data_IF_240251251473
#
_entry.id   IF_240251251473
#
_cell.length_a   1.000
_cell.length_b   1.000
_cell.length_c   1.000
_cell.angle_alpha   90.00
_cell.angle_beta   90.00
_cell.angle_gamma   90.00
#
_symmetry.space_group_name_H-M   'P 1'
#
loop_
_entity.id
_entity.type
_entity.pdbx_description
1 polymer ?
#
# COMPACT_ATOMS: atom_id res chain seq x y z
N UNK A 1 -20.34 -19.33 -11.98
CA UNK A 1 -20.00 -18.27 -11.02
C UNK A 1 -18.94 -17.39 -11.45
N UNK A 2 -19.16 -16.24 -11.42
CA UNK A 2 -18.05 -15.09 -11.77
C UNK A 2 -16.60 -15.19 -11.23
N UNK A 3 -15.42 -15.95 -12.18
CA UNK A 3 -14.15 -15.62 -11.37
C UNK A 3 -13.80 -14.24 -10.74
N UNK A 4 -13.56 -14.59 -9.03
CA UNK A 4 -13.32 -13.01 -8.41
C UNK A 4 -12.26 -12.37 -9.57
N UNK A 5 -12.23 -11.07 -9.81
CA UNK A 5 -11.83 -10.28 -10.62
C UNK A 5 -10.47 -10.03 -9.95
N UNK A 6 -9.22 -9.84 -10.26
CA UNK A 6 -7.58 -9.53 -9.40
C UNK A 6 -8.16 -8.22 -8.76
N UNK A 7 -7.58 -8.16 -7.94
CA UNK A 7 -7.12 -7.11 -6.71
C UNK A 7 -6.75 -6.04 -7.02
N UNK A 8 -7.77 -4.68 -7.38
CA UNK A 8 -7.54 -3.75 -8.14
C UNK A 8 -6.53 -2.84 -6.87
N UNK A 9 -5.20 -1.99 -6.94
CA UNK A 9 -4.46 -0.98 -6.55
C UNK A 9 -5.45 -0.66 -5.61
N UNK A 10 -5.07 0.03 -4.28
CA UNK A 10 -5.56 0.59 -3.09
C UNK A 10 -4.94 2.08 -2.82
N UNK A 11 -3.71 2.11 -4.07
CA UNK A 11 -3.10 2.68 -3.60
C UNK A 11 -1.58 2.70 -4.50
N UNK A 12 -0.86 3.42 -3.95
CA UNK A 12 0.80 3.96 -4.32
C UNK A 12 2.04 3.95 -3.65
N UNK A 13 3.00 3.05 -3.35
CA UNK A 13 4.01 3.46 -2.48
C UNK A 13 4.97 3.68 -3.26
N UNK A 14 6.00 5.29 -2.52
CA UNK A 14 7.37 5.32 -3.38
C UNK A 14 8.62 4.75 -2.14
N UNK A 15 9.36 4.22 -2.41
CA UNK A 15 10.29 3.61 -1.53
C UNK A 15 11.33 5.31 -2.04
N UNK A 16 11.53 5.84 -1.44
CA UNK A 16 12.77 6.95 -1.19
C UNK A 16 14.32 6.68 -1.48
N UNK A 17 14.86 7.35 -1.76
CA UNK A 17 16.34 6.96 -1.97
C UNK A 17 17.16 7.04 -0.40
N UNK A 18 16.00 7.66 0.49
CA UNK A 18 16.51 8.08 1.54
C UNK A 18 15.94 6.55 2.52
N UNK A 19 15.37 5.79 1.92
CA UNK A 19 14.78 4.31 2.43
C UNK A 19 13.99 5.01 3.10
N UNK A 20 12.72 6.28 3.09
CA UNK A 20 11.67 6.59 3.68
C UNK A 20 10.62 6.22 2.72
N UNK A 21 9.55 5.40 3.25
CA UNK A 21 8.44 4.43 2.43
C UNK A 21 6.94 5.68 2.39
N UNK A 22 6.86 6.12 1.25
CA UNK A 22 5.50 7.32 1.22
C UNK A 22 4.40 6.26 0.75
N UNK A 23 3.39 6.04 1.34
CA UNK A 23 2.56 5.06 0.95
C UNK A 23 0.88 6.46 0.52
N UNK A 24 0.47 6.64 -0.25
CA UNK A 24 -0.99 7.45 -0.99
C UNK A 24 -1.86 6.14 -1.17
N UNK A 25 -2.61 6.32 0.16
CA UNK A 25 -4.23 5.28 -0.58
C UNK A 25 -5.50 6.03 -0.55
N UNK A 26 -6.05 5.29 -1.07
CA UNK A 26 -7.17 5.69 -1.53
C UNK A 26 -8.25 4.43 -1.22
N UNK A 27 -9.29 4.55 -0.51
CA UNK A 27 -10.42 4.29 0.18
C UNK A 27 -12.01 4.16 -0.57
N UNK A 28 -12.55 3.56 -1.00
CA UNK A 28 -14.13 3.72 -1.25
C UNK A 28 -14.86 2.76 -0.32
N UNK A 29 -15.90 3.43 0.03
CA UNK A 29 -17.00 3.31 0.57
C UNK A 29 -18.24 3.06 0.78
N UNK A 30 -19.34 2.66 1.54
CA UNK A 30 -20.22 2.91 0.86
C UNK A 30 -20.73 4.42 0.60
N UNK A 31 -21.87 4.58 -0.09
CA UNK A 31 -22.41 5.72 -0.32
C UNK A 31 -21.74 6.99 -1.52
N UNK A 32 -21.20 6.20 -1.95
CA UNK A 32 -19.60 7.15 -2.52
C UNK A 32 -18.63 8.01 -1.68
N UNK A 33 -18.39 7.36 -0.54
CA UNK A 33 -17.50 8.00 0.41
C UNK A 33 -16.40 7.70 -0.26
N UNK A 34 -15.24 8.53 -0.45
CA UNK A 34 -13.72 7.84 -0.66
C UNK A 34 -13.28 8.82 0.47
N UNK A 35 -12.03 7.92 1.07
CA UNK A 35 -11.11 8.74 2.25
C UNK A 35 -9.70 8.59 1.47
N UNK A 36 -8.81 9.39 1.43
CA UNK A 36 -7.58 9.20 1.06
C UNK A 36 -6.67 8.99 2.45
N UNK A 37 -5.77 8.76 2.49
CA UNK A 37 -4.48 8.70 3.89
C UNK A 37 -2.87 9.12 2.57
N UNK A 38 -2.50 9.61 3.28
CA UNK A 38 -0.63 9.67 3.30
C UNK A 38 0.05 9.02 4.38
N UNK A 39 0.54 7.92 4.01
CA UNK A 39 1.57 6.85 5.70
C UNK A 39 3.04 7.68 4.84
N UNK A 40 3.63 8.27 5.90
CA UNK A 40 5.19 8.02 5.81
C UNK A 40 6.28 7.47 7.25
N UNK A 41 6.75 6.36 6.24
CA UNK A 41 7.34 4.87 7.11
C UNK A 41 8.66 4.98 7.13
N UNK A 42 9.46 5.39 8.18
CA UNK A 42 10.89 5.86 7.84
C UNK A 42 11.43 4.30 8.63
N UNK A 43 12.48 3.95 7.80
CA UNK A 43 13.74 3.20 8.45
C UNK A 43 13.17 2.60 9.87
N UNK A 44 13.12 1.62 10.39
CA UNK A 44 12.92 1.40 12.17
C UNK A 44 11.63 1.92 12.39
N UNK A 45 10.35 2.24 12.17
CA UNK A 45 8.79 2.45 12.14
C UNK A 45 8.73 1.02 12.23
N UNK A 46 7.83 0.35 13.20
CA UNK A 46 7.14 -0.83 13.69
C UNK A 46 6.52 -1.74 12.13
N UNK A 47 6.22 -0.93 11.53
CA UNK A 47 4.76 -1.15 10.20
C UNK A 47 5.98 -1.08 9.66
N UNK A 48 7.34 -0.73 9.29
CA UNK A 48 8.10 -0.60 7.92
C UNK A 48 8.30 -2.36 7.39
N UNK A 49 8.91 -2.67 8.22
CA UNK A 49 9.17 -4.21 7.58
C UNK A 49 8.07 -4.99 7.09
N UNK A 50 7.06 -5.33 7.46
CA UNK A 50 5.64 -6.06 7.24
C UNK A 50 4.95 -5.10 5.90
N UNK A 51 5.05 -3.47 5.92
CA UNK A 51 5.05 -2.85 4.75
C UNK A 51 5.87 -3.58 3.81
N UNK A 52 6.79 -3.17 3.48
CA UNK A 52 8.06 -3.69 3.00
C UNK A 52 7.48 -5.17 2.26
N UNK A 53 7.34 -6.31 3.34
CA UNK A 53 7.21 -7.55 2.77
C UNK A 53 6.13 -7.64 1.92
N UNK A 54 4.67 -6.68 2.52
CA UNK A 54 3.59 -6.86 1.48
C UNK A 54 3.59 -6.30 0.10
N UNK A 55 4.56 -5.00 -0.14
CA UNK A 55 5.02 -4.59 -1.15
C UNK A 55 5.59 -5.45 -2.57
N UNK A 56 6.53 -6.47 -1.81
CA UNK A 56 7.63 -7.15 -2.55
C UNK A 56 8.70 -6.41 -2.75
N UNK A 57 9.05 -6.70 -3.90
CA UNK A 57 10.54 -6.26 -4.58
C UNK A 57 10.40 -4.86 -5.05
N UNK A 58 11.09 -3.59 -4.39
CA UNK A 58 11.01 -2.29 -5.07
C UNK A 58 12.27 -2.07 -4.40
N UNK A 59 13.01 -0.85 -5.78
CA UNK A 59 14.36 -0.47 -5.29
C UNK A 59 14.33 0.99 -4.61
N UNK A 60 14.69 1.56 -3.94
CA UNK A 60 15.51 3.03 -3.78
C UNK A 60 14.89 3.79 -5.33
N UNK A 61 14.48 4.60 -4.63
CA UNK A 61 13.53 5.94 -6.22
C UNK A 61 12.48 4.95 -6.71
N UNK A 62 11.86 3.50 -6.41
CA UNK A 62 11.15 3.04 -7.01
C UNK A 62 9.64 2.96 -6.46
N UNK A 63 8.77 2.66 -7.42
CA UNK A 63 7.67 3.32 -7.58
C UNK A 63 6.59 1.32 -7.46
N UNK A 64 5.83 1.06 -6.61
CA UNK A 64 4.81 0.30 -6.23
C UNK A 64 3.58 0.19 -6.30
N UNK A 65 2.15 -0.31 -7.30
CA UNK A 65 1.12 -0.35 -7.00
C UNK A 65 0.88 -1.27 -4.92
N UNK A 66 0.46 -0.51 -4.34
CA UNK A 66 -0.38 -1.00 -2.72
C UNK A 66 -1.86 -1.82 -3.51
N UNK A 67 -1.42 -3.63 -3.20
CA UNK A 67 -2.29 -4.08 -3.27
C UNK A 67 -3.25 -4.22 -1.84
N UNK A 68 -4.81 -4.31 -2.20
CA UNK A 68 -5.33 -4.44 -0.47
C UNK A 68 -4.83 -5.57 -0.07
N UNK A 69 -4.66 -5.67 1.33
CA UNK A 69 -4.68 -6.74 2.30
C UNK A 69 -5.43 -8.17 1.97
N UNK A 70 -4.93 -9.37 2.21
CA UNK A 70 -5.95 -10.40 1.61
C UNK A 70 -7.21 -10.38 2.96
N UNK A 71 -8.45 -10.45 2.87
CA UNK A 71 -9.41 -10.46 4.23
C UNK A 71 -8.89 -11.27 5.27
N UNK A 72 -9.20 -10.82 6.45
CA UNK A 72 -8.52 -11.15 7.68
C UNK A 72 -7.25 -10.82 8.35
N UNK A 73 -6.56 -9.79 7.75
CA UNK A 73 -5.16 -9.89 8.02
C UNK A 73 -4.98 -9.00 8.88
N UNK A 74 -6.09 -8.37 9.86
CA UNK A 74 -5.46 -7.36 11.14
C UNK A 74 -5.98 -8.04 11.97
#
# INVERSE_FOLDING_TARGET
MPEPEPPRPVGSAHLRPDGTLELRMRAEGPGAVVGEALFILKPGDARYASVLEHLGPISPGGYAPVLPFPPGTL
#
